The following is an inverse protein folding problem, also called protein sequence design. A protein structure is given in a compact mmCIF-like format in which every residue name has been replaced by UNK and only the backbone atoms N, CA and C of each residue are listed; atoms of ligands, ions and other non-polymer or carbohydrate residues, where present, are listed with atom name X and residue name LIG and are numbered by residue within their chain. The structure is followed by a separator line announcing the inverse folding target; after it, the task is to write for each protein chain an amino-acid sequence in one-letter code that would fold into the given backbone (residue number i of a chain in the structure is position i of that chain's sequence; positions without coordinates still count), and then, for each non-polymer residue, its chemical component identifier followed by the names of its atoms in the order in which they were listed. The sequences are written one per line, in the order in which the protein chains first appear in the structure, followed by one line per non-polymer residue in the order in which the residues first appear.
data_IF_299532574554
#
_entry.id   IF_299532574554
#
_cell.length_a   1.000
_cell.length_b   1.000
_cell.length_c   1.000
_cell.angle_alpha   90.00
_cell.angle_beta   90.00
_cell.angle_gamma   90.00
#
_symmetry.space_group_name_H-M   'P 1'
#
loop_
_entity.id
_entity.type
_entity.pdbx_description
1 polymer ?
#
# COMPACT_ATOMS: atom_id res chain seq x y z
N UNK A 1 -7.34 7.70 38.32
CA UNK A 1 -7.93 6.18 38.57
C UNK A 1 -7.62 5.19 37.71
N UNK A 2 -7.12 4.58 37.96
CA UNK A 2 -6.52 3.13 37.32
C UNK A 2 -7.64 2.34 36.70
N UNK A 3 -7.03 1.67 35.56
CA UNK A 3 -8.37 0.66 35.01
C UNK A 3 -8.34 1.22 33.51
N UNK A 4 -8.05 1.40 32.34
CA UNK A 4 -8.01 0.21 31.45
C UNK A 4 -6.79 0.62 30.07
N UNK A 5 -5.61 0.03 30.73
CA UNK A 5 -5.11 -0.23 28.90
C UNK A 5 -4.20 -1.67 28.79
N UNK A 6 -4.99 -3.02 29.10
CA UNK A 6 -4.11 -4.34 29.01
C UNK A 6 -5.30 -5.07 28.80
N UNK A 7 -5.36 -5.58 27.31
CA UNK A 7 -6.22 -7.13 26.96
C UNK A 7 -5.92 -7.21 25.72
N UNK A 8 -5.24 -7.48 25.40
CA UNK A 8 -5.02 -7.63 23.76
C UNK A 8 -3.90 -9.32 23.77
N UNK A 9 -4.34 -10.18 25.14
CA UNK A 9 -4.04 -11.55 25.13
C UNK A 9 -4.79 -12.78 25.42
N UNK A 10 -5.19 -13.77 24.46
CA UNK A 10 -5.74 -15.03 25.00
C UNK A 10 -7.14 -15.01 25.46
N UNK A 11 -8.37 -15.13 24.50
CA UNK A 11 -9.21 -16.30 24.86
C UNK A 11 -9.10 -17.21 23.59
N UNK A 12 -8.46 -18.47 23.45
CA UNK A 12 -8.65 -19.57 23.18
C UNK A 12 -9.61 -20.33 23.67
N UNK A 13 -11.01 -19.76 23.35
CA UNK A 13 -11.65 -21.23 24.86
C UNK A 13 -11.49 -23.08 23.70
N UNK A 14 -11.30 -23.55 24.79
CA UNK A 14 -10.77 -24.89 24.26
C UNK A 14 -12.08 -25.54 23.79
N UNK A 15 -12.60 -25.68 23.26
CA UNK A 15 -14.48 -26.87 22.88
C UNK A 15 -13.42 -28.05 22.51
N UNK A 16 -14.06 -29.12 23.04
CA UNK A 16 -13.40 -30.58 22.68
C UNK A 16 -14.10 -30.99 21.67
N UNK A 17 -13.00 -30.92 20.26
CA UNK A 17 -13.61 -31.32 19.37
C UNK A 17 -13.56 -32.79 19.24
N UNK A 18 -14.88 -33.71 19.02
CA UNK A 18 -14.80 -34.95 18.80
C UNK A 18 -13.43 -35.38 17.84
N UNK A 19 -12.96 -36.41 18.16
CA UNK A 19 -11.94 -37.11 17.26
C UNK A 19 -12.06 -38.11 16.40
N UNK A 20 -10.88 -37.83 15.55
CA UNK A 20 -11.16 -38.30 14.07
C UNK A 20 -11.78 -38.23 12.62
N UNK A 21 -11.78 -36.90 12.29
CA UNK A 21 -12.06 -37.34 11.05
C UNK A 21 -10.76 -37.78 10.10
N UNK A 22 -10.82 -38.86 9.61
CA UNK A 22 -9.91 -39.80 8.53
C UNK A 22 -9.71 -38.62 7.66
N UNK A 23 -8.57 -37.89 7.61
CA UNK A 23 -7.79 -37.28 6.08
C UNK A 23 -7.41 -38.26 4.80
N UNK A 24 -7.09 -39.48 5.43
CA UNK A 24 -6.72 -40.19 4.27
C UNK A 24 -7.46 -40.27 2.67
N UNK A 25 -8.56 -40.27 3.38
CA UNK A 25 -9.77 -40.53 1.77
C UNK A 25 -9.58 -39.11 1.15
N UNK A 26 -9.22 -37.86 1.94
CA UNK A 26 -8.94 -36.79 0.55
C UNK A 26 -7.91 -36.38 0.01
N UNK A 27 -6.79 -36.62 0.36
CA UNK A 27 -5.74 -37.16 -0.86
C UNK A 27 -6.07 -38.54 -2.01
N UNK A 28 -6.22 -38.18 -2.84
CA UNK A 28 -6.21 -39.21 -3.85
C UNK A 28 -4.50 -38.76 -4.03
N UNK A 29 -3.67 -40.03 -4.08
CA UNK A 29 -2.36 -40.20 -4.54
C UNK A 29 -2.04 -40.15 -5.97
N UNK A 30 -1.04 -38.64 -5.85
CA UNK A 30 -0.78 -37.68 -6.97
C UNK A 30 -0.44 -38.71 -7.62
N UNK A 31 -0.64 -38.18 -9.30
CA UNK A 31 -0.12 -39.48 -10.78
C UNK A 31 1.31 -39.57 -10.24
N UNK A 32 2.27 -38.57 -9.75
CA UNK A 32 3.54 -39.16 -9.56
C UNK A 32 4.01 -39.80 -9.06
N UNK A 33 3.53 -41.04 -7.69
CA UNK A 33 3.82 -41.52 -6.44
C UNK A 33 2.80 -43.10 -7.08
N UNK A 34 2.26 -42.88 -8.54
CA UNK A 34 2.81 -44.47 -9.28
C UNK A 34 3.87 -44.93 -9.89
N UNK A 35 4.31 -45.80 -9.59
CA UNK A 35 6.09 -46.40 -10.17
C UNK A 35 5.67 -46.77 -12.25
N UNK A 36 6.32 -45.88 -12.46
CA UNK A 36 6.04 -45.98 -14.63
C UNK A 36 6.00 -47.24 -14.61
N UNK A 37 4.55 -47.19 -15.58
CA UNK A 37 4.36 -48.10 -16.03
C UNK A 37 5.36 -48.63 -17.19
N UNK A 38 6.07 -49.90 -17.02
CA UNK A 38 6.47 -50.63 -18.41
C UNK A 38 6.10 -50.61 -19.12
N UNK A 39 6.21 -49.90 -20.57
CA UNK A 39 5.57 -50.00 -21.90
C UNK A 39 6.32 -51.58 -22.11
N UNK A 40 5.59 -52.18 -23.02
CA UNK A 40 6.26 -53.32 -24.01
C UNK A 40 6.61 -53.21 -24.81
N UNK A 41 8.15 -53.99 -25.27
CA UNK A 41 8.92 -53.04 -26.25
C UNK A 41 8.55 -52.91 -27.59
N UNK A 42 7.33 -52.89 -28.26
CA UNK A 42 7.45 -53.00 -29.64
C UNK A 42 6.39 -51.64 -30.06
N UNK A 43 6.12 -50.70 -29.20
CA UNK A 43 6.02 -49.43 -29.78
C UNK A 43 7.01 -48.78 -30.75
N UNK A 44 7.27 -49.12 -31.53
CA UNK A 44 8.51 -48.63 -32.31
C UNK A 44 7.53 -47.21 -32.91
N UNK A 45 8.55 -46.21 -33.06
CA UNK A 45 8.56 -44.76 -33.30
C UNK A 45 7.88 -44.12 -33.37
N UNK A 46 7.98 -42.91 -32.12
CA UNK A 46 7.56 -41.51 -31.85
C UNK A 46 8.43 -41.22 -32.26
N UNK A 47 8.05 -40.36 -33.52
CA UNK A 47 8.84 -39.06 -33.88
C UNK A 47 9.39 -38.22 -33.07
N UNK A 48 10.75 -37.68 -32.92
CA UNK A 48 10.88 -36.81 -32.07
C UNK A 48 9.68 -35.75 -31.62
N UNK A 49 9.32 -35.62 -30.70
CA UNK A 49 8.15 -34.45 -30.49
C UNK A 49 8.93 -33.48 -31.16
N UNK A 50 8.29 -32.32 -31.96
CA UNK A 50 8.70 -31.57 -32.48
C UNK A 50 7.93 -30.23 -31.43
N UNK A 51 9.18 -29.69 -31.00
CA UNK A 51 8.92 -28.46 -29.93
C UNK A 51 7.95 -27.75 -30.53
N UNK A 52 6.63 -27.46 -30.22
CA UNK A 52 5.88 -26.28 -31.02
C UNK A 52 6.26 -25.00 -29.94
N UNK A 53 7.17 -24.17 -30.96
CA UNK A 53 7.61 -23.19 -31.27
C UNK A 53 6.89 -21.93 -30.83
N UNK A 54 5.84 -21.96 -29.68
CA UNK A 54 4.60 -20.98 -29.83
C UNK A 54 5.70 -19.78 -29.64
N UNK A 55 5.08 -19.03 -30.78
CA UNK A 55 5.81 -17.75 -31.53
C UNK A 55 6.07 -16.88 -30.03
N UNK A 56 6.66 -16.15 -29.32
CA UNK A 56 7.26 -15.24 -28.40
C UNK A 56 6.19 -14.21 -28.36
N UNK A 57 5.00 -14.16 -27.36
CA UNK A 57 4.18 -13.08 -27.68
C UNK A 57 4.40 -11.51 -27.03
N UNK A 58 4.12 -10.58 -28.38
CA UNK A 58 4.98 -9.40 -27.67
C UNK A 58 3.48 -9.16 -26.57
N UNK A 59 4.05 -7.92 -25.77
CA UNK A 59 3.20 -7.85 -24.79
C UNK A 59 2.40 -6.60 -24.81
N UNK A 60 1.46 -6.19 -24.67
CA UNK A 60 0.63 -4.85 -24.65
C UNK A 60 0.79 -3.74 -23.70
N UNK A 61 1.80 -2.60 -23.93
CA UNK A 61 2.12 -1.71 -23.18
C UNK A 61 0.89 -0.76 -22.27
N UNK A 62 -0.55 -0.76 -23.53
CA UNK A 62 -1.72 0.22 -22.83
C UNK A 62 -2.09 -0.95 -21.28
N UNK A 63 -1.67 -2.69 -21.72
CA UNK A 63 -2.58 -2.95 -20.54
C UNK A 63 -1.67 -2.96 -19.36
N UNK A 64 -0.66 -2.74 -19.80
CA UNK A 64 0.43 -2.90 -18.06
C UNK A 64 0.20 -1.71 -17.54
N UNK A 65 0.05 -1.08 -17.98
CA UNK A 65 0.08 0.75 -17.54
C UNK A 65 -1.14 0.65 -16.75
N UNK A 66 -2.60 0.37 -17.23
CA UNK A 66 -3.45 0.70 -16.38
C UNK A 66 -3.36 -0.70 -15.48
N UNK A 67 -2.70 -1.53 -15.59
CA UNK A 67 -2.81 -2.52 -14.59
C UNK A 67 -1.77 -2.29 -13.43
N UNK A 68 -0.98 -1.62 -13.66
CA UNK A 68 -0.16 -0.85 -12.74
C UNK A 68 -0.74 0.64 -12.02
N UNK A 69 -1.61 1.19 -13.08
CA UNK A 69 -2.81 2.87 -12.30
C UNK A 69 -3.39 1.89 -11.14
N UNK A 70 -3.98 0.92 -11.57
CA UNK A 70 -4.86 0.49 -10.95
C UNK A 70 -4.55 -0.19 -9.10
N UNK A 71 -3.17 -1.09 -9.49
CA UNK A 71 -2.30 -1.52 -8.23
C UNK A 71 -0.84 -1.76 -8.48
N UNK A 72 0.16 -1.07 -8.27
CA UNK A 72 1.26 -0.62 -8.73
C UNK A 72 1.75 -2.10 -8.51
N UNK A 73 2.76 -2.08 -9.51
CA UNK A 73 3.31 -3.27 -9.79
C UNK A 73 2.66 -4.70 -10.71
N UNK A 74 1.44 -4.66 -11.02
CA UNK A 74 0.90 -5.32 -11.74
C UNK A 74 1.13 -5.33 -13.00
N UNK A 75 1.58 -4.42 -13.37
CA UNK A 75 1.81 -4.10 -14.77
C UNK A 75 3.52 -4.64 -15.22
N UNK A 76 4.21 -4.50 -14.25
CA UNK A 76 5.91 -4.54 -13.85
C UNK A 76 5.89 -6.51 -14.26
N UNK A 77 5.05 -6.79 -13.09
CA UNK A 77 4.68 -8.36 -12.91
C UNK A 77 4.39 -9.21 -14.10
N UNK A 78 3.08 -8.28 -15.16
CA UNK A 78 2.53 -8.61 -16.44
C UNK A 78 4.03 -8.63 -17.78
N UNK A 79 4.67 -7.34 -17.09
CA UNK A 79 5.99 -7.57 -18.04
C UNK A 79 6.92 -8.31 -17.67
N UNK A 80 6.83 -9.24 -16.45
CA UNK A 80 7.95 -10.64 -16.25
C UNK A 80 9.14 -9.66 -15.01
N UNK A 81 8.99 -8.48 -14.91
CA UNK A 81 9.67 -7.86 -14.19
C UNK A 81 9.61 -7.96 -12.65
N UNK A 82 9.03 -9.02 -12.22
CA UNK A 82 8.58 -9.83 -10.62
C UNK A 82 10.01 -8.80 -9.71
N UNK A 83 10.87 -8.28 -10.03
CA UNK A 83 11.60 -7.48 -8.62
C UNK A 83 11.19 -6.14 -8.70
N UNK A 84 11.12 -5.68 -10.06
CA UNK A 84 10.34 -3.93 -10.33
C UNK A 84 8.90 -4.40 -9.37
N UNK A 85 8.04 -5.48 -9.59
CA UNK A 85 6.86 -5.33 -9.19
C UNK A 85 6.24 -5.15 -7.46
N UNK A 86 7.77 -6.26 -6.86
CA UNK A 86 7.23 -6.33 -5.81
C UNK A 86 8.07 -4.93 -4.65
N UNK A 87 9.06 -4.33 -5.42
CA UNK A 87 9.24 -2.59 -4.53
C UNK A 87 8.39 -1.60 -4.67
N UNK A 88 7.44 -2.31 -5.89
CA UNK A 88 5.69 -1.18 -5.98
C UNK A 88 4.86 -2.13 -5.20
N UNK A 89 4.75 -3.06 -5.12
CA UNK A 89 3.64 -3.47 -3.88
C UNK A 89 4.26 -3.49 -2.70
N UNK A 90 5.44 -3.60 -2.28
CA UNK A 90 5.96 -2.92 -0.88
C UNK A 90 5.69 -1.86 -0.30
N UNK A 91 6.02 -1.06 -1.71
CA UNK A 91 5.48 0.57 -1.51
C UNK A 91 4.38 1.02 -0.76
N UNK A 92 3.44 0.25 -1.99
CA UNK A 92 1.94 0.30 -1.23
C UNK A 92 1.77 -0.17 -0.35
N UNK A 93 1.61 -0.95 0.04
CA UNK A 93 1.65 -1.70 1.71
C UNK A 93 2.08 -0.83 2.51
N UNK A 94 3.39 -0.31 2.75
CA UNK A 94 4.39 0.60 3.60
C UNK A 94 3.50 1.99 3.36
N UNK A 95 2.75 1.96 2.65
CA UNK A 95 2.41 3.62 2.41
C UNK A 95 0.68 3.83 3.13
N UNK A 96 0.40 2.60 2.76
CA UNK A 96 -1.38 2.72 3.30
C UNK A 96 -1.13 2.46 5.25
N UNK A 97 -0.02 1.45 5.49
CA UNK A 97 0.42 1.06 6.75
C UNK A 97 0.67 2.94 7.45
N UNK A 98 1.37 3.30 6.89
CA UNK A 98 2.21 4.81 7.25
C UNK A 98 0.38 5.88 7.02
N UNK A 99 0.01 5.55 5.98
CA UNK A 99 -1.68 6.59 6.95
C UNK A 99 -2.22 6.01 7.44
N UNK A 100 -2.60 4.56 7.75
CA UNK A 100 -3.24 4.38 8.86
C UNK A 100 -2.62 4.56 10.40
N UNK A 101 -1.24 4.71 10.24
CA UNK A 101 -0.59 4.79 11.46
C UNK A 101 -0.83 6.66 11.79
N UNK A 102 -0.51 7.33 10.98
CA UNK A 102 -0.54 8.67 10.97
C UNK A 102 -1.87 9.36 11.59
N UNK A 103 -3.41 8.55 10.99
CA UNK A 103 -4.24 8.55 11.65
C UNK A 103 -4.59 8.31 13.15
N UNK A 104 -4.20 6.88 13.43
CA UNK A 104 -4.30 6.38 14.32
C UNK A 104 -3.65 7.27 15.78
N UNK A 105 -2.59 7.45 15.15
CA UNK A 105 -1.66 8.99 15.87
C UNK A 105 -2.85 10.57 16.27
N UNK A 106 -3.29 10.83 15.04
CA UNK A 106 -4.31 11.80 15.35
C UNK A 106 -5.57 11.30 15.98
N UNK A 107 -5.66 10.68 16.07
CA UNK A 107 -6.82 10.37 16.57
C UNK A 107 -6.59 10.40 17.92
N UNK A 108 -5.04 9.58 18.51
CA UNK A 108 -5.14 9.57 20.30
C UNK A 108 -4.63 10.67 20.62
N UNK A 109 -4.19 11.63 19.58
CA UNK A 109 -3.89 13.10 19.83
C UNK A 109 -4.89 13.95 20.32
N UNK A 110 -5.74 13.72 19.29
CA UNK A 110 -7.37 14.29 19.28
C UNK A 110 -7.78 14.19 20.82
N UNK A 111 -7.80 12.58 21.42
CA UNK A 111 -8.69 12.39 22.54
C UNK A 111 -7.77 13.41 24.16
N UNK A 112 -6.49 13.07 23.80
CA UNK A 112 -5.79 13.60 24.50
C UNK A 112 -5.64 15.21 24.66
N UNK A 113 -5.76 15.74 23.83
CA UNK A 113 -5.88 17.43 23.96
C UNK A 113 -7.39 17.73 24.25
N UNK A 114 -8.45 16.84 24.23
CA UNK A 114 -9.39 17.36 24.21
C UNK A 114 -9.68 16.67 26.01
N UNK A 115 -9.30 15.36 26.44
CA UNK A 115 -9.27 15.54 27.61
C UNK A 115 -8.76 16.27 28.58
N UNK A 116 -7.66 16.69 28.26
CA UNK A 116 -6.88 17.59 28.86
C UNK A 116 -7.44 19.03 29.24
N UNK A 117 -7.82 18.99 28.34
CA UNK A 117 -8.33 20.42 28.34
C UNK A 117 -10.04 20.42 29.36
N UNK A 118 -10.93 19.23 29.28
CA UNK A 118 -11.94 19.08 30.28
C UNK A 118 -11.21 19.14 31.63
N UNK A 119 -10.26 18.34 32.05
CA UNK A 119 -9.65 17.77 33.16
C UNK A 119 -9.40 19.29 33.72
N UNK A 120 -8.27 20.21 32.90
CA UNK A 120 -7.46 20.85 34.04
C UNK A 120 -7.91 22.52 33.31
N UNK A 121 -8.92 22.68 32.06
CA UNK A 121 -9.73 24.53 31.97
C UNK A 121 -11.27 24.60 32.28
N UNK A 122 -11.97 23.08 32.48
CA UNK A 122 -12.87 22.96 32.88
C UNK A 122 -13.95 22.81 31.17
N UNK A 123 -13.29 22.50 30.11
CA UNK A 123 -13.99 22.52 29.02
C UNK A 123 -14.69 21.52 29.05
N UNK A 124 -16.45 21.90 28.70
CA UNK A 124 -17.52 20.64 28.27
C UNK A 124 -16.99 20.51 27.10
N UNK A 125 -16.93 19.59 26.83
CA UNK A 125 -16.64 18.22 25.36
C UNK A 125 -18.05 18.30 23.94
N UNK A 126 -19.23 18.22 24.59
CA UNK A 126 -20.37 17.71 24.02
C UNK A 126 -20.73 19.05 22.59
N UNK A 127 -20.98 19.09 21.82
CA UNK A 127 -21.54 19.77 20.73
C UNK A 127 -20.49 21.00 20.51
N UNK A 128 -19.00 20.78 20.85
CA UNK A 128 -18.05 21.72 20.20
C UNK A 128 -17.71 21.24 18.90
N UNK A 129 -17.33 22.38 18.31
CA UNK A 129 -16.42 21.93 16.85
C UNK A 129 -15.43 22.24 17.26
N UNK A 130 -14.30 22.24 16.04
CA UNK A 130 -12.79 22.47 15.82
C UNK A 130 -12.17 23.54 16.36
N UNK A 131 -13.02 25.11 15.56
CA UNK A 131 -12.36 26.07 16.01
C UNK A 131 -12.60 26.16 17.42
N UNK A 132 -13.49 26.04 18.44
CA UNK A 132 -13.24 26.26 19.55
C UNK A 132 -12.07 25.69 20.04
N UNK A 133 -12.26 24.35 19.86
CA UNK A 133 -10.73 24.02 20.13
C UNK A 133 -9.53 24.45 20.26
N UNK A 134 -9.73 25.21 18.55
CA UNK A 134 -8.28 26.06 18.49
C UNK A 134 -8.42 27.41 19.56
N UNK A 135 -9.52 28.37 19.50
CA UNK A 135 -9.49 29.32 20.36
C UNK A 135 -9.00 29.00 21.79
N UNK A 136 -9.24 27.81 21.98
CA UNK A 136 -8.83 27.49 24.12
C UNK A 136 -7.77 27.71 23.99
N UNK A 137 -7.13 27.13 22.86
CA UNK A 137 -5.36 27.19 22.95
C UNK A 137 -4.57 29.01 22.71
N UNK A 138 -5.80 29.53 22.76
CA UNK A 138 -5.00 31.06 22.16
C UNK A 138 -5.21 32.33 23.54
N UNK A 139 -6.05 31.90 24.49
CA UNK A 139 -6.31 32.38 25.38
C UNK A 139 -6.40 31.62 27.15
N UNK A 140 -5.56 32.27 27.93
CA UNK A 140 -6.08 31.35 28.98
C UNK A 140 -7.37 31.57 29.50
N UNK A 141 -8.29 32.48 29.55
CA UNK A 141 -9.93 32.98 29.83
C UNK A 141 -10.49 32.95 29.00
N UNK A 142 -11.49 32.22 29.06
CA UNK A 142 -13.10 32.60 27.96
C UNK A 142 -13.33 34.47 27.92
N UNK A 143 -13.16 34.91 29.02
CA UNK A 143 -13.62 36.55 29.18
C UNK A 143 -12.04 37.38 28.17
N UNK A 144 -10.88 36.93 28.18
CA UNK A 144 -9.65 37.38 27.52
C UNK A 144 -10.00 37.34 25.76
N UNK A 145 -10.67 35.84 25.56
CA UNK A 145 -10.96 35.74 24.09
C UNK A 145 -11.95 36.47 23.87
N UNK A 146 -13.61 36.59 24.85
CA UNK A 146 -14.22 37.27 24.13
C UNK A 146 -13.99 39.00 23.92
N UNK A 147 -13.14 39.69 25.55
CA UNK A 147 -12.78 40.76 24.82
C UNK A 147 -11.96 41.07 24.09
N UNK A 148 -11.18 40.49 23.53
CA UNK A 148 -10.31 40.33 22.22
C UNK A 148 -11.12 40.59 20.91
N UNK A 149 -12.08 40.07 20.96
CA UNK A 149 -13.32 40.03 19.88
C UNK A 149 -14.44 40.71 19.56
N UNK A 150 -14.62 41.96 20.77
CA UNK A 150 -15.43 43.05 21.23
C UNK A 150 -14.43 43.77 20.52
N UNK A 151 -13.38 44.03 21.27
CA UNK A 151 -12.20 45.29 20.27
C UNK A 151 -11.99 45.41 19.26
N UNK A 152 -11.59 43.83 18.58
CA UNK A 152 -12.06 43.61 17.24
C UNK A 152 -13.33 43.88 16.22
N UNK A 153 -14.49 44.65 17.02
CA UNK A 153 -16.02 43.96 16.19
C UNK A 153 -16.35 42.59 15.59
N UNK A 154 -15.49 41.43 15.88
CA UNK A 154 -15.27 40.20 15.45
C UNK A 154 -16.73 39.85 16.33
N UNK A 155 -18.25 39.61 16.06
CA UNK A 155 -19.47 39.43 17.15
C UNK A 155 -19.70 38.02 16.61
N UNK A 156 -19.35 37.71 15.26
CA UNK A 156 -20.11 36.52 14.85
C UNK A 156 -18.96 34.91 15.72
N UNK A 157 -17.67 35.66 16.34
CA UNK A 157 -16.90 35.11 16.92
C UNK A 157 -17.02 34.76 18.45
N UNK A 158 -17.83 36.10 19.14
CA UNK A 158 -18.37 36.14 20.19
C UNK A 158 -18.71 34.93 20.83
N UNK A 159 -18.39 34.12 22.06
CA UNK A 159 -19.08 33.29 22.68
C UNK A 159 -20.29 34.45 24.09
N UNK A 160 -21.71 33.91 23.29
CA UNK A 160 -22.70 34.78 24.06
C UNK A 160 -23.04 34.03 24.95
N UNK A 161 -23.08 32.65 25.06
CA UNK A 161 -23.64 31.52 26.17
C UNK A 161 -21.74 31.01 26.83
N UNK A 162 -21.72 32.27 27.88
CA UNK A 162 -19.93 31.99 28.59
C UNK A 162 -20.23 30.45 29.56
N UNK A 163 -21.62 30.27 29.56
CA UNK A 163 -21.26 29.03 30.54
C UNK A 163 -21.16 27.95 29.93
N UNK A 164 -21.88 27.79 28.90
CA UNK A 164 -21.95 26.60 27.71
C UNK A 164 -20.49 26.62 27.12
N UNK A 165 -19.85 27.76 26.99
CA UNK A 165 -18.60 27.77 26.31
C UNK A 165 -17.65 27.69 27.50
N UNK A 166 -17.59 27.83 28.48
CA UNK A 166 -16.41 28.09 29.53
C UNK A 166 -15.50 27.50 29.30
N UNK A 167 -13.92 27.91 29.57
CA UNK A 167 -12.70 27.70 29.66
C UNK A 167 -11.80 28.51 30.58
N UNK A 168 -11.20 27.74 31.42
CA UNK A 168 -10.12 28.23 32.28
C UNK A 168 -8.61 28.09 32.75
N UNK A 169 -7.90 28.19 31.93
CA UNK A 169 -6.23 27.24 32.29
C UNK A 169 -6.03 27.69 33.39
N UNK A 170 -5.32 27.32 33.96
CA UNK A 170 -4.80 27.11 35.49
C UNK A 170 -3.34 28.36 35.42
N UNK A 171 -2.66 27.98 34.71
CA UNK A 171 -1.90 29.02 34.24
C UNK A 171 -1.14 28.69 32.72
N UNK A 172 -0.33 29.57 31.90
CA UNK A 172 -0.09 29.57 30.85
C UNK A 172 0.79 28.32 30.52
N UNK A 173 1.68 27.37 31.01
CA UNK A 173 2.05 26.18 30.99
C UNK A 173 1.19 25.52 30.38
N UNK A 174 -0.34 25.11 30.80
CA UNK A 174 -0.76 24.37 30.92
C UNK A 174 -1.72 24.35 29.41
N UNK A 175 -1.95 25.38 29.32
CA UNK A 175 -2.09 25.98 27.92
C UNK A 175 -1.49 25.42 26.35
N UNK A 176 -0.11 25.70 26.98
CA UNK A 176 0.94 25.61 26.02
C UNK A 176 1.12 24.12 25.75
N UNK A 177 1.06 23.12 26.74
CA UNK A 177 0.88 22.04 26.54
C UNK A 177 -0.26 21.27 26.15
N UNK A 178 -1.45 21.75 26.48
CA UNK A 178 -3.03 21.76 25.26
C UNK A 178 -2.69 21.95 24.43
N UNK A 179 -1.74 22.99 23.47
CA UNK A 179 -1.20 23.62 22.44
C UNK A 179 -0.75 22.77 21.81
N UNK A 180 0.17 22.09 22.75
CA UNK A 180 1.08 21.05 21.62
C UNK A 180 0.54 20.16 21.56
N UNK A 181 -0.03 19.36 22.56
CA UNK A 181 -1.30 17.97 22.12
C UNK A 181 -2.21 18.53 20.93
N UNK A 182 -2.96 19.24 20.28
CA UNK A 182 -3.63 19.52 19.55
C UNK A 182 -2.66 19.84 17.95
N UNK A 183 -1.17 20.47 18.15
CA UNK A 183 -0.39 20.79 17.20
C UNK A 183 0.11 19.66 16.49
N UNK A 184 0.12 17.96 17.70
CA UNK A 184 1.08 17.11 17.36
C UNK A 184 -0.30 16.34 16.63
N UNK A 185 -1.37 16.72 17.02
CA UNK A 185 -2.39 15.97 16.10
C UNK A 185 -2.74 16.15 14.97
N UNK A 186 -2.76 17.77 14.60
CA UNK A 186 -2.79 18.72 13.49
C UNK A 186 -1.45 17.90 12.35
N UNK A 187 -0.48 18.08 12.91
CA UNK A 187 0.59 17.44 12.43
C UNK A 187 0.63 15.95 11.79
N UNK A 188 0.37 14.57 12.45
CA UNK A 188 0.08 14.08 12.58
C UNK A 188 -1.02 13.43 10.83
N UNK A 189 -2.61 14.19 10.86
CA UNK A 189 -3.57 14.45 10.28
C UNK A 189 -2.37 14.83 8.29
N UNK A 190 -1.80 15.99 8.70
CA UNK A 190 -1.11 16.10 7.75
C UNK A 190 -0.19 15.50 7.15
N UNK A 191 0.46 14.42 7.68
CA UNK A 191 1.47 13.45 7.65
C UNK A 191 0.75 12.11 6.81
N UNK A 192 -0.66 11.99 6.93
CA UNK A 192 -1.90 10.94 6.51
C UNK A 192 -1.96 11.60 5.22
N UNK A 193 -2.01 12.59 5.30
CA UNK A 193 -2.61 13.27 4.02
C UNK A 193 -1.39 13.56 2.43
N UNK A 194 -0.06 13.48 3.32
CA UNK A 194 1.34 13.40 2.58
C UNK A 194 1.51 12.12 2.30
N UNK A 195 0.68 11.08 3.02
CA UNK A 195 0.86 9.80 2.84
C UNK A 195 0.05 9.06 1.25
N UNK A 196 -1.16 10.23 2.05
CA UNK A 196 -2.13 9.46 0.64
C UNK A 196 -1.62 10.26 -0.75
N UNK A 197 -0.80 11.26 -0.93
CA UNK A 197 -0.21 12.34 -2.14
C UNK A 197 0.91 10.92 -2.35
N UNK A 198 0.92 10.57 -1.64
CA UNK A 198 2.96 9.59 -1.75
C UNK A 198 2.29 8.05 -2.69
N UNK A 199 1.16 7.87 -2.15
CA UNK A 199 -0.02 6.61 -2.47
C UNK A 199 0.12 7.04 -4.15
N UNK A 200 -1.08 8.29 -4.65
CA UNK A 200 -1.29 8.31 -5.86
C UNK A 200 0.07 8.46 -6.82
N UNK A 201 1.25 9.31 -6.36
CA UNK A 201 2.39 9.62 -6.72
C UNK A 201 3.12 7.97 -7.27
N UNK A 202 3.15 6.86 -6.27
CA UNK A 202 3.70 5.55 -6.76
C UNK A 202 3.18 5.03 -7.91
N UNK A 203 1.86 4.92 -8.18
CA UNK A 203 0.53 4.46 -8.70
C UNK A 203 0.96 5.28 -9.86
N UNK A 204 1.33 6.34 -9.89
CA UNK A 204 1.54 7.06 -11.86
C UNK A 204 3.31 6.44 -12.04
N UNK A 205 3.69 5.95 -11.00
CA UNK A 205 4.95 6.13 -11.08
C UNK A 205 4.90 4.35 -11.78
N UNK A 206 4.69 3.69 -10.69
CA UNK A 206 4.46 1.75 -11.58
C UNK A 206 3.80 2.22 -12.73
N UNK A 207 2.74 3.10 -12.97
CA UNK A 207 2.01 3.03 -14.39
C UNK A 207 3.48 3.40 -15.40
N UNK A 208 3.83 4.14 -15.50
CA UNK A 208 4.99 4.79 -16.07
C UNK A 208 6.26 3.08 -16.21
N UNK A 209 6.57 2.97 -15.10
CA UNK A 209 7.45 1.81 -14.89
C UNK A 209 7.39 0.76 -15.93
N UNK A 210 5.91 0.49 -15.58
CA UNK A 210 5.68 -1.26 -16.06
C UNK A 210 5.30 -0.73 -17.98
N UNK A 211 4.95 0.15 -18.51
CA UNK A 211 5.35 0.77 -19.74
C UNK A 211 6.56 0.46 -20.33
N UNK A 212 7.33 0.77 -19.47
CA UNK A 212 8.83 0.64 -20.11
C UNK A 212 9.59 -1.02 -19.41
N UNK A 213 8.71 -1.05 -19.18
CA UNK A 213 9.06 -2.96 -18.48
C UNK A 213 8.49 -3.30 -19.21
N UNK A 214 7.53 -3.55 -19.98
CA UNK A 214 6.91 -3.91 -21.29
C UNK A 214 7.77 -3.54 -22.65
N UNK A 215 7.87 -2.53 -22.62
CA UNK A 215 9.21 -2.44 -23.96
C UNK A 215 10.47 -3.12 -23.68
N UNK A 216 10.89 -3.18 -22.86
CA UNK A 216 12.07 -3.56 -22.74
C UNK A 216 11.72 -5.24 -22.78
N UNK A 217 10.64 -6.23 -22.27
CA UNK A 217 10.16 -7.41 -22.75
C UNK A 217 10.35 -7.71 -23.87
N UNK A 218 9.45 -6.74 -24.70
CA UNK A 218 9.38 -6.74 -26.19
C UNK A 218 10.47 -6.90 -27.24
N UNK A 219 11.55 -5.73 -26.88
CA UNK A 219 12.90 -5.97 -27.21
C UNK A 219 13.62 -6.84 -27.04
N UNK A 220 13.55 -7.99 -25.85
CA UNK A 220 14.50 -8.95 -25.60
C UNK A 220 13.53 -10.11 -26.42
N UNK A 221 12.19 -10.11 -26.88
CA UNK A 221 11.31 -11.37 -27.40
C UNK A 221 11.03 -10.77 -28.51
N UNK A 222 11.46 -9.89 -29.46
CA UNK A 222 11.49 -9.68 -31.17
C UNK A 222 12.23 -10.89 -31.46
N UNK A 223 12.01 -11.85 -32.20
CA UNK A 223 12.73 -12.32 -33.19
C UNK A 223 13.57 -11.26 -34.13
N UNK A 224 14.94 -11.42 -34.04
CA UNK A 224 15.44 -11.01 -35.22
C UNK A 224 15.72 -11.49 -35.84
N UNK A 225 15.36 -10.93 -36.96
CA UNK A 225 15.95 -11.80 -38.16
C UNK A 225 17.39 -12.16 -38.45
N UNK A 226 17.97 -13.37 -37.99
CA UNK A 226 19.63 -13.53 -38.28
C UNK A 226 19.83 -13.62 -39.78
N UNK A 227 20.63 -13.06 -40.46
CA UNK A 227 21.18 -12.98 -41.66
C UNK A 227 22.85 -13.82 -41.46
N UNK A 228 22.89 -15.59 -41.33
CA UNK A 228 23.95 -15.70 -41.18
C UNK A 228 24.45 -16.27 -42.34
N UNK A 229 25.96 -15.47 -42.66
CA UNK A 229 26.57 -15.63 -43.32
C UNK A 229 27.95 -16.58 -43.71
N UNK A 230 28.02 -17.84 -44.27
CA UNK A 230 28.89 -18.85 -44.17
C UNK A 230 29.77 -18.57 -45.46
N UNK A 231 31.39 -18.74 -44.90
CA UNK A 231 32.13 -18.97 -46.15
C UNK A 231 33.32 -20.07 -46.04
N UNK A 232 32.45 -21.19 -47.05
CA UNK A 232 33.09 -22.36 -46.71
C UNK A 232 34.39 -22.84 -47.63
N UNK A 233 35.84 -22.42 -47.25
CA UNK A 233 36.87 -22.51 -48.43
C UNK A 233 37.12 -24.45 -48.19
N UNK A 234 36.82 -24.69 -49.28
CA UNK A 234 36.94 -26.20 -49.72
C UNK A 234 38.25 -26.18 -51.03
N UNK A 235 39.35 -26.81 -51.40
CA UNK A 235 40.05 -26.75 -52.11
C UNK A 235 39.82 -26.92 -53.93
N UNK A 236 38.58 -27.06 -54.01
CA UNK A 236 37.97 -27.09 -55.20
C UNK A 236 36.54 -26.15 -55.91
N UNK A 237 36.22 -25.38 -54.67
CA UNK A 237 34.93 -24.87 -54.74
C UNK A 237 34.65 -23.87 -53.58
N UNK A 238 34.36 -22.32 -53.53
CA UNK A 238 33.87 -21.67 -53.08
C UNK A 238 32.31 -21.60 -53.08
N UNK A 239 31.84 -22.07 -51.80
CA UNK A 239 30.88 -21.73 -51.91
C UNK A 239 29.66 -20.54 -51.02
N UNK A 240 29.47 -19.80 -51.06
CA UNK A 240 28.17 -18.57 -50.43
C UNK A 240 26.77 -19.05 -50.40
N UNK A 241 26.44 -19.44 -49.03
CA UNK A 241 25.17 -19.46 -48.59
C UNK A 241 25.08 -18.60 -47.76
N UNK A 242 23.30 -18.44 -47.96
CA UNK A 242 23.13 -17.12 -47.07
C UNK A 242 21.46 -17.48 -46.66
N UNK A 243 21.38 -18.06 -45.55
CA UNK A 243 20.40 -18.82 -44.86
C UNK A 243 20.02 -17.69 -43.58
N UNK A 244 18.48 -17.29 -43.74
CA UNK A 244 17.60 -17.18 -42.57
C UNK A 244 16.97 -17.84 -41.69
N UNK A 245 17.44 -18.15 -40.02
CA UNK A 245 17.03 -18.47 -39.64
C UNK A 245 16.29 -17.54 -38.58
N UNK A 246 14.70 -18.24 -38.05
CA UNK A 246 13.75 -17.91 -37.63
C UNK A 246 14.28 -17.88 -36.07
N UNK A 247 14.57 -17.66 -35.20
CA UNK A 247 14.74 -17.75 -33.84
C UNK A 247 13.35 -17.51 -33.24
#
# INVERSE_FOLDING_TARGET
MKKYLSLLLLFLAASPLPAQTDFSALWTKPAWAQPPSVLPADAAAAQPAQETDTPTELKTKSKAFFLSLLVPGLGEYYAGRTRRAQLFFGAEIALWLSYAGFKTYETWRIEDYRGYAAEYAGVNLEGKNNTYFIDIGNYNHIDEYNQAKLRQRYLDAYYRDVAGYYWSWPDEAHRMKYKNLRLSAEKAGQHALFAIGAVVANHLFSAIDAVWSVHQYNKNHRSGVGFHFNLGCTPSQIRLSLDADWR
#
